data_IF_322319546500
#
_entry.id   IF_322319546500
#
_cell.length_a   1.000
_cell.length_b   1.000
_cell.length_c   1.000
_cell.angle_alpha   90.00
_cell.angle_beta   90.00
_cell.angle_gamma   90.00
#
_symmetry.space_group_name_H-M   'P 1'
#
loop_
_entity.id
_entity.type
_entity.pdbx_description
1 polymer ?
#
# COMPACT_ATOMS: atom_id res chain seq x y z
N UNK A 1 53.54 -59.99 -21.35
CA UNK A 1 52.74 -59.06 -21.45
C UNK A 1 51.60 -58.55 -20.27
N UNK A 2 52.08 -57.78 -19.40
CA UNK A 2 51.00 -57.27 -18.57
C UNK A 2 50.11 -55.91 -19.32
N UNK A 3 49.03 -56.16 -19.37
CA UNK A 3 47.79 -55.12 -19.51
C UNK A 3 47.85 -54.39 -18.90
N UNK A 4 47.85 -53.00 -18.74
CA UNK A 4 47.24 -52.00 -18.11
C UNK A 4 45.58 -51.76 -18.08
N UNK A 5 44.98 -51.93 -17.06
CA UNK A 5 43.35 -51.57 -16.92
C UNK A 5 43.29 -50.11 -17.45
N UNK A 6 42.04 -49.77 -18.16
CA UNK A 6 42.10 -48.33 -18.89
C UNK A 6 40.97 -47.46 -17.17
N UNK A 7 41.20 -46.07 -16.64
CA UNK A 7 40.47 -45.60 -15.94
C UNK A 7 38.79 -45.49 -15.80
N UNK A 8 38.90 -46.46 -14.91
CA UNK A 8 37.12 -46.09 -14.43
C UNK A 8 36.64 -45.14 -14.20
N UNK A 9 35.45 -44.26 -14.89
CA UNK A 9 35.11 -43.20 -15.11
C UNK A 9 34.54 -42.83 -13.89
N UNK A 10 34.65 -42.18 -12.73
CA UNK A 10 34.24 -41.70 -11.43
C UNK A 10 32.82 -41.69 -11.79
N UNK A 11 31.55 -42.14 -11.42
CA UNK A 11 29.91 -42.15 -10.72
C UNK A 11 30.22 -40.76 -10.53
N UNK A 12 29.13 -39.73 -10.93
CA UNK A 12 28.53 -38.62 -10.37
C UNK A 12 27.92 -39.01 -9.15
N UNK A 13 28.41 -37.94 -8.01
CA UNK A 13 27.93 -38.65 -6.45
C UNK A 13 26.37 -37.86 -6.61
N UNK A 14 25.79 -39.11 -5.57
CA UNK A 14 24.20 -38.79 -6.05
C UNK A 14 23.91 -37.36 -4.73
N UNK A 15 23.69 -36.45 -5.37
CA UNK A 15 22.77 -35.41 -4.14
C UNK A 15 22.11 -35.59 -3.05
N UNK A 16 22.81 -36.13 -1.83
CA UNK A 16 21.96 -36.34 -0.69
C UNK A 16 20.71 -34.77 -0.30
N UNK A 17 19.69 -35.35 -0.04
CA UNK A 17 18.88 -34.01 0.21
C UNK A 17 19.40 -34.23 1.83
N UNK A 18 19.75 -33.15 2.19
CA UNK A 18 19.78 -32.97 3.92
C UNK A 18 18.04 -33.37 4.80
N UNK A 19 18.17 -33.48 5.74
CA UNK A 19 17.04 -33.58 6.53
C UNK A 19 16.66 -32.12 7.28
N UNK A 20 15.37 -32.03 7.55
CA UNK A 20 14.96 -30.82 7.57
C UNK A 20 15.68 -30.35 9.03
N UNK A 21 16.11 -31.07 9.96
CA UNK A 21 17.07 -30.42 10.89
C UNK A 21 17.91 -30.00 10.96
N UNK A 22 19.04 -29.94 9.89
CA UNK A 22 20.11 -29.54 9.04
C UNK A 22 20.04 -28.74 8.15
N UNK A 23 18.71 -27.66 7.68
CA UNK A 23 18.23 -27.00 7.12
C UNK A 23 18.34 -25.63 8.02
N UNK A 24 19.04 -24.74 7.65
CA UNK A 24 18.97 -23.33 8.70
C UNK A 24 17.51 -23.21 8.85
N UNK A 25 17.48 -22.96 9.99
CA UNK A 25 16.13 -22.26 10.74
C UNK A 25 15.12 -21.33 10.74
N UNK A 26 15.93 -20.30 9.45
CA UNK A 26 15.43 -19.26 8.50
C UNK A 26 14.79 -19.50 7.07
N UNK A 27 13.53 -19.43 7.52
CA UNK A 27 12.62 -19.82 5.72
C UNK A 27 13.02 -19.07 4.94
N UNK A 28 13.56 -19.56 3.99
CA UNK A 28 14.13 -19.57 2.61
C UNK A 28 12.54 -18.44 2.09
N UNK A 29 12.80 -17.50 1.54
CA UNK A 29 11.57 -16.64 1.84
C UNK A 29 11.66 -16.13 0.42
N UNK A 30 12.86 -16.52 -0.70
CA UNK A 30 12.32 -16.26 -2.05
C UNK A 30 12.14 -17.84 -3.00
N UNK A 31 11.11 -17.37 -3.55
CA UNK A 31 10.94 -18.64 -4.39
C UNK A 31 12.22 -19.01 -5.12
N UNK A 32 12.28 -20.37 -5.45
CA UNK A 32 13.42 -20.78 -6.41
C UNK A 32 12.56 -21.04 -8.05
N UNK A 33 12.55 -19.69 -8.86
CA UNK A 33 12.12 -20.52 -10.40
C UNK A 33 12.21 -21.47 -10.95
N UNK A 34 13.53 -21.87 -10.46
CA UNK A 34 13.73 -23.26 -11.73
C UNK A 34 13.47 -24.80 -10.81
N UNK A 35 12.66 -24.05 -9.80
CA UNK A 35 12.40 -25.78 -8.99
C UNK A 35 11.30 -26.40 -9.73
N UNK A 36 11.09 -27.47 -9.46
CA UNK A 36 9.45 -27.77 -10.30
C UNK A 36 8.45 -27.98 -8.85
N UNK A 37 7.01 -26.56 -9.51
CA UNK A 37 6.12 -26.98 -8.65
C UNK A 37 5.66 -28.35 -8.33
N UNK A 38 5.13 -28.03 -6.78
CA UNK A 38 4.40 -29.00 -6.02
C UNK A 38 3.06 -29.39 -6.89
N UNK A 39 2.78 -30.34 -6.27
CA UNK A 39 1.17 -31.17 -6.72
C UNK A 39 0.31 -30.40 -6.01
N UNK A 40 0.05 -29.32 -4.80
CA UNK A 40 -0.50 -28.80 -4.31
C UNK A 40 -0.32 -27.70 -4.55
N UNK A 41 0.73 -26.72 -5.37
CA UNK A 41 0.94 -25.56 -5.76
C UNK A 41 -0.31 -25.16 -7.02
N UNK A 42 0.16 -26.53 -8.11
CA UNK A 42 -0.11 -26.50 -9.62
C UNK A 42 -1.99 -26.47 -9.49
N UNK A 43 -2.12 -27.58 -8.43
CA UNK A 43 -3.89 -27.91 -8.02
C UNK A 43 -4.35 -26.38 -7.42
N UNK A 44 -3.88 -26.02 -6.82
CA UNK A 44 -3.96 -24.62 -6.04
C UNK A 44 -4.39 -23.41 -7.72
N UNK A 45 -3.13 -23.22 -8.21
CA UNK A 45 -3.54 -22.65 -9.83
C UNK A 45 -4.33 -23.55 -10.17
N UNK A 46 -4.07 -24.24 -10.66
CA UNK A 46 -5.83 -24.85 -11.58
C UNK A 46 -7.15 -24.72 -11.27
N UNK A 47 -7.17 -24.58 -10.14
CA UNK A 47 -8.74 -24.29 -8.86
C UNK A 47 -9.15 -22.61 -9.20
N UNK A 48 -7.50 -21.84 -8.90
CA UNK A 48 -8.38 -20.44 -8.85
C UNK A 48 -8.26 -20.25 -10.79
N UNK A 49 -7.77 -20.73 -11.35
CA UNK A 49 -8.21 -20.34 -13.21
C UNK A 49 -9.20 -20.78 -13.45
N UNK A 50 -10.06 -21.85 -13.03
CA UNK A 50 -11.56 -22.59 -13.31
C UNK A 50 -11.89 -21.92 -13.89
N UNK A 51 -12.78 -21.87 -14.99
CA UNK A 51 -13.49 -21.18 -15.76
C UNK A 51 -15.40 -21.77 -14.97
N UNK A 52 -15.82 -20.73 -14.99
CA UNK A 52 -17.63 -21.18 -14.69
C UNK A 52 -17.67 -21.20 -13.28
N UNK A 53 -16.65 -20.58 -12.52
CA UNK A 53 -17.39 -19.96 -10.82
C UNK A 53 -16.84 -18.74 -11.01
N UNK A 54 -17.98 -18.64 -9.97
CA UNK A 54 -18.33 -16.54 -9.44
C UNK A 54 -16.91 -16.36 -9.69
N UNK A 55 -16.81 -15.06 -10.18
CA UNK A 55 -15.53 -14.47 -10.87
C UNK A 55 -15.64 -13.07 -9.37
N UNK A 56 -16.98 -13.06 -8.38
CA UNK A 56 -16.68 -12.09 -7.11
C UNK A 56 -16.31 -12.77 -6.21
N UNK A 57 -16.33 -14.17 -6.12
CA UNK A 57 -15.95 -15.43 -5.21
C UNK A 57 -14.64 -15.02 -4.30
N UNK A 58 -14.49 -14.95 -3.11
CA UNK A 58 -13.42 -14.57 -2.61
C UNK A 58 -12.58 -15.38 -2.48
N UNK A 59 -11.51 -15.68 -3.17
CA UNK A 59 -10.41 -16.90 -3.35
C UNK A 59 -9.39 -16.24 -2.26
N UNK A 60 -9.12 -15.29 -1.71
CA UNK A 60 -7.79 -14.62 -0.70
C UNK A 60 -8.44 -13.98 0.13
N UNK A 61 -7.62 -14.58 1.31
CA UNK A 61 -8.55 -13.33 2.48
C UNK A 61 -6.94 -13.37 3.60
N UNK A 62 -6.58 -11.96 3.59
CA UNK A 62 -5.40 -12.12 4.98
C UNK A 62 -5.67 -10.66 6.11
N UNK A 63 -5.84 -10.90 6.33
CA UNK A 63 -6.32 -9.30 8.05
C UNK A 63 -7.62 -9.31 7.27
N UNK A 64 -7.27 -7.36 6.32
CA UNK A 64 -8.76 -6.33 6.07
C UNK A 64 -8.36 -6.94 4.47
N UNK A 65 -7.80 -7.47 3.86
CA UNK A 65 -7.32 -7.47 2.11
C UNK A 65 -7.57 -9.01 1.58
N UNK A 66 -8.27 -8.55 0.65
CA UNK A 66 -8.96 -9.74 0.16
C UNK A 66 -8.76 -9.82 -1.41
N UNK A 67 -9.09 -10.71 -2.16
CA UNK A 67 -9.14 -10.89 -3.60
C UNK A 67 -9.94 -11.70 -4.43
N UNK A 68 -10.88 -11.12 -5.41
CA UNK A 68 -11.70 -11.98 -6.04
C UNK A 68 -11.17 -12.60 -6.81
N UNK A 69 -11.69 -13.43 -7.49
CA UNK A 69 -11.37 -14.89 -8.32
C UNK A 69 -10.76 -13.70 -9.87
N UNK A 70 -11.47 -13.08 -10.15
CA UNK A 70 -11.42 -12.27 -11.66
C UNK A 70 -10.15 -11.88 -11.23
N UNK A 71 -10.08 -11.12 -10.29
CA UNK A 71 -8.61 -10.35 -10.43
C UNK A 71 -7.48 -11.31 -10.24
N UNK A 72 -7.38 -12.53 -9.58
CA UNK A 72 -6.43 -13.61 -9.55
C UNK A 72 -6.27 -14.09 -11.00
N UNK A 73 -7.20 -14.33 -11.48
CA UNK A 73 -6.76 -14.93 -13.27
C UNK A 73 -6.45 -13.98 -14.09
N UNK A 74 -6.02 -12.50 -13.32
CA UNK A 74 -5.15 -11.81 -14.18
C UNK A 74 -3.28 -11.88 -13.85
N UNK A 75 -3.27 -13.11 -13.70
CA UNK A 75 -1.94 -13.89 -13.53
C UNK A 75 -1.84 -14.70 -14.92
N UNK A 76 -2.75 -14.93 -15.50
CA UNK A 76 -2.77 -15.42 -16.58
C UNK A 76 -1.73 -14.89 -17.82
N UNK A 77 -0.82 -15.70 -18.75
CA UNK A 77 0.25 -15.32 -18.79
C UNK A 77 -0.71 -13.77 -20.49
N UNK A 78 0.12 -12.85 -20.78
CA UNK A 78 -0.47 -11.81 -21.64
C UNK A 78 -1.68 -11.06 -21.48
N UNK A 79 -1.89 -11.24 -20.05
CA UNK A 79 -3.01 -10.21 -19.08
C UNK A 79 -1.75 -8.96 -18.37
N UNK A 80 -3.00 -7.88 -18.30
CA UNK A 80 -2.40 -7.30 -17.11
C UNK A 80 -3.02 -7.41 -15.87
N UNK A 81 -1.58 -7.63 -14.83
CA UNK A 81 -1.88 -7.95 -13.19
C UNK A 81 -2.80 -6.52 -12.87
N UNK A 82 -4.12 -7.37 -11.94
CA UNK A 82 -4.95 -6.16 -11.38
C UNK A 82 -4.16 -5.82 -10.42
N UNK A 83 -4.29 -4.38 -10.01
CA UNK A 83 -3.93 -3.33 -8.71
C UNK A 83 -4.20 -4.51 -7.54
N UNK A 84 -5.44 -4.78 -6.61
CA UNK A 84 -4.94 -5.53 -6.08
C UNK A 84 -4.35 -6.92 -5.44
N UNK A 85 -4.08 -7.15 -6.51
CA UNK A 85 -2.69 -8.52 -6.54
C UNK A 85 -1.92 -7.92 -6.08
N UNK A 86 -1.54 -6.59 -6.27
CA UNK A 86 0.12 -6.09 -5.96
C UNK A 86 -0.01 -5.68 -4.24
N UNK A 87 -1.57 -5.17 -4.15
CA UNK A 87 -1.53 -4.87 -2.38
C UNK A 87 -1.75 -6.21 -1.72
N UNK A 88 -2.12 -7.49 -2.26
CA UNK A 88 -2.58 -8.93 -1.58
C UNK A 88 -0.91 -9.29 -0.96
N UNK A 89 -0.29 -9.22 -2.94
CA UNK A 89 1.14 -9.21 -2.92
C UNK A 89 2.13 -8.63 -1.55
N UNK A 90 1.64 -7.12 -1.43
CA UNK A 90 2.82 -6.51 -0.29
C UNK A 90 2.02 -6.62 0.65
N UNK A 91 0.93 -6.83 1.06
CA UNK A 91 0.62 -7.36 2.60
C UNK A 91 1.34 -8.64 2.91
N UNK A 92 1.21 -9.65 1.90
CA UNK A 92 1.76 -10.99 2.13
C UNK A 92 3.25 -11.16 2.46
N UNK A 93 3.96 -9.87 1.74
CA UNK A 93 5.73 -9.33 2.15
C UNK A 93 5.63 -8.59 3.51
N UNK A 94 4.83 -7.84 3.83
CA UNK A 94 5.03 -6.76 4.74
C UNK A 94 4.85 -8.44 6.00
N UNK A 95 3.71 -9.01 6.33
CA UNK A 95 3.61 -9.89 7.03
C UNK A 95 5.08 -10.96 7.52
N UNK A 96 5.70 -11.26 5.83
CA UNK A 96 6.78 -11.74 5.97
C UNK A 96 7.72 -11.00 6.31
N UNK A 97 8.08 -9.90 6.78
CA UNK A 97 9.21 -9.16 7.19
C UNK A 97 9.32 -9.33 8.65
N UNK A 98 8.16 -10.07 9.73
CA UNK A 98 8.16 -10.46 10.88
C UNK A 98 9.17 -11.62 11.44
N UNK A 99 9.62 -12.15 10.23
CA UNK A 99 10.45 -13.26 10.37
C UNK A 99 11.34 -13.26 10.21
N UNK A 100 12.07 -12.08 9.00
CA UNK A 100 13.69 -11.83 8.91
C UNK A 100 14.39 -12.15 9.72
N UNK A 101 15.59 -12.54 9.35
CA UNK A 101 16.95 -12.90 10.55
C UNK A 101 17.44 -11.53 10.86
N UNK A 102 17.71 -10.98 11.82
CA UNK A 102 18.33 -9.84 12.85
C UNK A 102 18.96 -8.96 11.89
N UNK A 103 19.97 -9.64 11.35
CA UNK A 103 21.12 -8.93 10.09
C UNK A 103 20.58 -8.22 8.58
N UNK A 104 19.43 -8.74 8.47
CA UNK A 104 18.20 -8.12 7.34
C UNK A 104 17.88 -6.87 7.41
N UNK A 105 18.19 -5.99 6.43
CA UNK A 105 17.76 -5.07 6.07
C UNK A 105 16.22 -5.14 6.32
N UNK A 106 14.72 -3.67 7.00
CA UNK A 106 13.38 -4.56 7.26
C UNK A 106 13.28 -3.48 5.99
N UNK A 107 12.02 -4.72 5.11
CA UNK A 107 11.54 -3.84 4.15
C UNK A 107 10.20 -3.59 4.40
N UNK A 108 9.49 -2.42 3.67
CA UNK A 108 7.81 -2.35 3.76
C UNK A 108 7.45 -1.84 2.69
N UNK A 109 6.14 -2.34 2.28
CA UNK A 109 6.06 -2.75 0.61
C UNK A 109 4.39 -1.98 1.02
N UNK A 110 4.07 -1.08 0.40
CA UNK A 110 3.20 -0.37 0.21
C UNK A 110 1.69 -1.03 -0.45
N UNK A 111 0.64 -0.77 -0.23
CA UNK A 111 -0.12 -1.09 -1.60
C UNK A 111 -0.65 0.05 -2.76
N UNK A 112 -1.36 -0.09 -3.73
CA UNK A 112 -0.98 0.86 -4.65
C UNK A 112 -1.66 2.02 -4.82
N UNK A 113 -2.50 2.54 -3.45
CA UNK A 113 -3.47 3.26 -3.27
C UNK A 113 -3.13 4.10 -1.70
N UNK A 114 -1.76 4.55 -1.67
CA UNK A 114 -1.57 5.02 -0.77
C UNK A 114 -1.47 6.77 -0.47
N UNK A 115 -2.28 6.78 -0.25
CA UNK A 115 -3.14 8.28 0.74
C UNK A 115 -3.50 7.85 2.28
N UNK A 116 -3.09 8.30 3.17
CA UNK A 116 -3.30 8.55 4.64
C UNK A 116 -4.06 9.77 4.69
N UNK A 117 -5.69 9.59 5.01
CA UNK A 117 -6.59 10.57 5.85
C UNK A 117 -6.52 10.93 7.36
N UNK A 118 -6.76 12.25 7.81
CA UNK A 118 -6.74 12.53 8.88
C UNK A 118 -7.57 13.52 8.98
N UNK A 119 -9.45 12.98 9.53
CA UNK A 119 -9.92 14.89 10.18
C UNK A 119 -9.67 14.96 11.02
N UNK A 120 -9.67 16.31 10.85
CA UNK A 120 -9.14 17.54 12.05
C UNK A 120 -10.36 18.00 12.82
N UNK A 121 -10.74 18.22 13.85
CA UNK A 121 -11.33 18.94 14.48
C UNK A 121 -10.08 19.83 15.37
N UNK A 122 -10.58 20.92 15.15
CA UNK A 122 -10.13 21.85 15.71
C UNK A 122 -10.87 23.25 15.53
N UNK A 123 -11.25 24.15 16.95
CA UNK A 123 -11.61 25.01 17.16
C UNK A 123 -12.90 24.81 16.67
N UNK A 124 -13.44 23.81 16.97
CA UNK A 124 -14.99 23.98 16.56
C UNK A 124 -15.13 23.19 14.50
N UNK A 125 -14.08 23.74 14.45
CA UNK A 125 -14.17 23.70 13.25
C UNK A 125 -13.22 22.02 12.39
N UNK A 126 -14.02 21.39 11.22
CA UNK A 126 -13.68 20.41 10.53
C UNK A 126 -12.87 20.59 8.94
N UNK A 127 -11.57 19.51 9.38
CA UNK A 127 -10.61 19.51 8.03
C UNK A 127 -9.89 18.47 7.70
N UNK A 128 -9.53 18.53 6.19
CA UNK A 128 -8.56 17.18 5.93
C UNK A 128 -7.14 17.35 5.64
N UNK A 129 -6.44 16.18 6.54
CA UNK A 129 -5.24 16.02 5.87
C UNK A 129 -4.69 14.95 5.64
N UNK A 130 -4.33 14.94 3.93
CA UNK A 130 -3.98 13.78 3.02
C UNK A 130 -2.89 13.51 3.17
N UNK A 131 -2.15 12.56 3.69
CA UNK A 131 -0.45 12.25 3.16
C UNK A 131 -0.54 10.99 1.56
N UNK A 132 -0.73 11.52 0.54
CA UNK A 132 -0.37 10.91 -0.69
C UNK A 132 0.37 10.99 -0.60
N UNK A 133 1.32 9.71 -0.29
CA UNK A 133 2.99 9.16 -0.78
C UNK A 133 3.13 8.57 -1.81
N UNK A 134 2.37 8.33 -2.54
CA UNK A 134 2.37 7.92 -4.06
C UNK A 134 2.71 9.00 -5.22
N UNK A 135 2.18 10.33 -4.32
CA UNK A 135 2.33 11.72 -5.12
C UNK A 135 3.03 12.60 -4.62
N UNK A 136 3.56 12.09 -3.54
CA UNK A 136 4.60 13.18 -2.67
C UNK A 136 3.88 14.19 -2.03
N UNK A 137 2.73 14.05 -1.69
CA UNK A 137 1.83 15.75 -1.56
C UNK A 137 1.30 15.00 -0.22
N UNK A 138 1.91 16.54 0.68
CA UNK A 138 0.74 16.29 1.32
C UNK A 138 -0.32 17.85 1.60
N UNK A 139 -1.61 17.08 1.61
CA UNK A 139 -2.60 18.37 1.44
C UNK A 139 -3.58 18.38 2.68
N UNK A 140 -3.89 19.87 2.40
CA UNK A 140 -5.22 20.37 3.36
C UNK A 140 -6.11 20.51 2.75
N UNK A 141 -6.85 20.30 3.15
CA UNK A 141 -8.25 19.86 2.38
C UNK A 141 -8.90 20.66 3.41
N UNK A 142 -10.14 21.93 2.93
CA UNK A 142 -10.80 22.77 3.58
C UNK A 142 -12.08 23.11 2.72
N UNK A 143 -13.31 23.55 3.48
CA UNK A 143 -14.03 23.92 2.83
C UNK A 143 -14.24 25.60 2.64
N UNK A 144 -13.01 26.14 3.60
CA UNK A 144 -13.05 27.58 3.89
C UNK A 144 -12.15 27.47 3.12
N UNK A 145 -12.39 29.11 2.32
CA UNK A 145 -11.37 29.81 1.70
C UNK A 145 -10.58 30.82 2.59
N UNK A 146 -9.05 30.08 2.65
CA UNK A 146 -8.35 31.00 3.79
C UNK A 146 -7.14 31.31 3.03
N UNK A 147 -6.64 31.14 1.86
CA UNK A 147 -5.85 31.88 0.86
C UNK A 147 -4.69 31.63 1.16
N UNK A 148 -3.91 32.73 1.56
CA UNK A 148 -2.47 33.25 1.68
C UNK A 148 -2.65 32.99 3.44
N UNK A 149 -3.20 32.65 4.11
CA UNK A 149 -3.75 32.71 5.49
C UNK A 149 -3.67 31.10 6.01
N UNK A 150 -4.01 30.45 5.46
CA UNK A 150 -3.90 28.91 5.50
C UNK A 150 -2.82 28.43 6.41
N UNK A 151 -1.47 28.40 5.99
CA UNK A 151 -0.21 28.25 6.88
C UNK A 151 0.24 29.00 7.68
N UNK A 152 -0.67 30.02 8.30
CA UNK A 152 -0.33 30.48 9.49
C UNK A 152 -1.75 30.39 10.49
N UNK A 153 -3.00 30.04 9.75
CA UNK A 153 -4.02 29.23 10.81
C UNK A 153 -3.59 28.09 11.23
N UNK A 154 -3.15 26.92 10.15
CA UNK A 154 -3.21 25.64 10.50
C UNK A 154 -1.86 25.13 10.33
N UNK A 155 -0.65 26.07 10.37
CA UNK A 155 0.67 25.56 10.03
C UNK A 155 0.90 24.74 11.45
N UNK A 156 0.93 25.22 12.70
CA UNK A 156 1.20 24.92 13.88
C UNK A 156 0.94 23.53 14.26
N UNK A 157 -0.25 23.16 14.03
CA UNK A 157 -1.16 22.11 14.32
C UNK A 157 -0.81 20.62 13.29
N UNK A 158 -0.65 21.04 12.49
CA UNK A 158 -0.45 20.25 10.81
C UNK A 158 0.92 19.74 10.98
N UNK A 159 2.11 20.63 11.50
CA UNK A 159 3.25 20.21 11.74
C UNK A 159 3.71 19.35 12.71
N UNK A 160 2.36 19.55 13.94
CA UNK A 160 2.65 18.63 15.14
C UNK A 160 1.94 17.49 14.74
N UNK A 161 1.02 17.11 14.18
CA UNK A 161 0.35 15.83 14.28
C UNK A 161 1.01 15.20 13.20
N UNK A 162 1.97 15.56 12.29
CA UNK A 162 2.75 15.00 11.07
C UNK A 162 4.40 14.67 12.18
N UNK A 163 4.30 15.05 13.25
CA UNK A 163 5.70 14.88 14.05
C UNK A 163 5.29 13.45 14.85
N UNK A 164 4.22 13.64 15.19
CA UNK A 164 3.55 12.39 15.66
C UNK A 164 3.42 11.08 14.88
N UNK A 165 2.88 11.52 13.95
CA UNK A 165 2.15 10.28 12.96
C UNK A 165 3.84 9.75 12.69
N UNK A 166 5.03 10.44 12.14
CA UNK A 166 6.30 10.42 12.49
C UNK A 166 6.58 9.47 12.95
N UNK A 167 6.89 10.32 14.73
CA UNK A 167 6.86 9.38 15.76
C UNK A 167 6.69 8.04 15.70
N UNK A 168 5.70 7.77 15.12
CA UNK A 168 4.64 6.35 15.65
C UNK A 168 5.05 5.30 14.86
N UNK A 169 5.12 5.51 13.49
CA UNK A 169 5.57 5.27 11.94
C UNK A 169 7.36 4.37 12.92
N UNK A 170 8.20 5.36 12.93
CA UNK A 170 9.22 5.13 13.75
C UNK A 170 9.21 4.00 15.14
N UNK A 171 8.21 4.09 15.65
CA UNK A 171 8.18 3.18 17.43
C UNK A 171 7.78 1.90 16.18
N UNK A 172 6.97 2.09 15.54
CA UNK A 172 6.07 0.59 14.60
C UNK A 172 7.46 0.40 13.63
N UNK A 173 8.53 0.89 13.90
CA UNK A 173 9.67 0.09 12.66
C UNK A 173 9.22 0.73 11.19
N UNK A 174 8.07 1.38 10.95
CA UNK A 174 7.97 2.01 9.76
C UNK A 174 8.88 2.58 9.19
N UNK A 175 10.17 3.18 9.24
CA UNK A 175 11.49 3.57 8.75
C UNK A 175 11.29 4.84 7.76
N UNK A 176 10.87 3.76 6.49
CA UNK A 176 11.03 4.08 5.42
C UNK A 176 9.69 5.19 5.29
N UNK A 177 8.68 4.59 5.40
CA UNK A 177 7.58 5.63 5.51
C UNK A 177 7.49 6.39 6.70
N UNK A 178 8.02 6.70 7.78
CA UNK A 178 8.91 7.84 8.38
C UNK A 178 9.11 8.88 7.56
N UNK A 179 10.51 8.42 6.76
CA UNK A 179 11.34 8.80 6.46
C UNK A 179 10.70 9.94 4.91
N UNK A 180 9.44 9.09 4.50
CA UNK A 180 9.27 9.66 3.48
C UNK A 180 7.54 10.31 3.55
N UNK A 181 7.20 10.44 4.69
CA UNK A 181 6.16 11.68 5.30
C UNK A 181 6.87 12.60 6.08
N UNK A 182 8.15 12.84 6.70
CA UNK A 182 9.19 13.80 7.42
C UNK A 182 9.27 14.55 5.76
N UNK A 183 10.02 14.32 5.05
CA UNK A 183 10.33 15.26 3.54
C UNK A 183 8.95 16.02 3.30
N UNK A 184 7.94 15.18 3.56
CA UNK A 184 6.56 16.30 2.54
C UNK A 184 6.30 17.52 3.44
N UNK A 185 6.04 18.63 2.88
CA UNK A 185 5.85 19.93 2.97
C UNK A 185 3.92 20.20 2.69
N UNK A 186 3.55 20.05 3.93
CA UNK A 186 1.76 20.96 3.97
C UNK A 186 1.41 21.78 2.77
N UNK A 187 0.59 21.40 1.85
CA UNK A 187 0.24 22.61 1.04
C UNK A 187 -1.35 22.86 1.19
N UNK A 188 -1.99 23.79 0.74
CA UNK A 188 -3.42 24.38 1.10
C UNK A 188 -4.14 24.59 0.03
N UNK A 189 -4.41 23.51 -0.76
CA UNK A 189 -5.15 23.59 -2.03
C UNK A 189 -6.14 24.78 -2.28
N UNK A 190 -6.35 25.58 -3.23
CA UNK A 190 -7.73 26.06 -3.72
C UNK A 190 -8.67 24.94 -4.33
N UNK A 191 -9.63 24.97 -3.87
CA UNK A 191 -10.72 24.20 -4.14
C UNK A 191 -11.61 24.68 -4.64
N UNK A 192 -12.16 24.57 -5.89
CA UNK A 192 -13.69 24.89 -6.78
C UNK A 192 -14.64 25.33 -6.09
N UNK A 193 -15.32 24.80 -4.97
CA UNK A 193 -16.31 24.65 -4.18
C UNK A 193 -16.10 25.05 -2.94
N UNK A 194 -15.07 25.58 -2.36
CA UNK A 194 -14.75 26.52 -1.30
C UNK A 194 -15.10 27.73 -0.87
N UNK A 195 -15.88 28.25 0.04
CA UNK A 195 -16.84 28.97 0.54
C UNK A 195 -15.95 30.00 1.12
N UNK A 196 -16.50 31.23 1.42
CA UNK A 196 -16.26 32.13 2.19
C UNK A 196 -17.49 32.54 3.28
N UNK A 197 -18.45 31.76 3.80
CA UNK A 197 -19.54 31.91 4.41
C UNK A 197 -20.03 30.74 5.07
N UNK A 198 -20.12 29.98 4.68
CA UNK A 198 -20.31 28.43 5.15
C UNK A 198 -19.39 28.21 6.10
N UNK A 199 -19.65 28.22 7.39
CA UNK A 199 -19.03 27.10 8.15
C UNK A 199 -19.10 26.26 9.11
N UNK A 200 -20.27 26.37 9.43
CA UNK A 200 -21.93 25.15 10.00
C UNK A 200 -21.16 23.84 9.13
N UNK A 201 -21.14 23.86 7.80
CA UNK A 201 -21.09 22.72 7.23
C UNK A 201 -19.75 22.02 6.93
N UNK A 202 -19.11 21.97 7.46
CA UNK A 202 -17.60 21.70 7.56
C UNK A 202 -17.48 20.42 7.40
N UNK A 203 -18.07 19.50 8.40
CA UNK A 203 -18.33 18.23 8.49
C UNK A 203 -18.90 17.22 7.20
N UNK A 204 -19.52 17.89 6.50
CA UNK A 204 -20.10 17.67 5.14
C UNK A 204 -19.20 17.93 4.42
N UNK A 205 -18.99 18.34 4.58
CA UNK A 205 -17.25 18.35 3.40
C UNK A 205 -16.25 17.86 4.03
N UNK A 206 -15.94 17.59 4.99
CA UNK A 206 -14.94 16.57 5.36
C UNK A 206 -15.44 14.97 5.17
N UNK A 207 -16.47 14.31 5.04
CA UNK A 207 -16.95 13.46 4.94
C UNK A 207 -16.92 13.09 3.34
N UNK A 208 -17.71 14.37 2.69
CA UNK A 208 -17.67 14.25 1.24
C UNK A 208 -15.95 14.34 0.75
N UNK A 209 -15.01 14.70 1.20
CA UNK A 209 -13.80 14.99 0.82
C UNK A 209 -12.83 13.40 0.87
N UNK A 210 -13.32 13.09 1.95
CA UNK A 210 -12.93 11.54 2.40
C UNK A 210 -13.65 10.58 1.57
N UNK A 211 -14.81 10.96 0.95
CA UNK A 211 -15.22 10.11 0.08
C UNK A 211 -14.49 9.96 -1.70
N UNK A 212 -14.79 11.06 -2.13
CA UNK A 212 -14.55 11.10 -3.29
C UNK A 212 -13.19 11.29 -3.62
N UNK A 213 -11.89 12.02 -2.62
CA UNK A 213 -10.69 12.08 -3.37
C UNK A 213 -9.83 10.78 -3.54
N UNK A 214 -10.17 10.55 -5.00
CA UNK A 214 -9.01 9.18 -5.51
C UNK A 214 -7.19 9.48 -5.33
N UNK A 215 -6.65 10.55 -5.19
CA UNK A 215 -5.11 10.81 -4.93
C UNK A 215 -5.03 11.81 -5.85
N UNK A 216 -5.61 12.83 -6.95
CA UNK A 216 -5.47 13.58 -7.87
C UNK A 216 -6.24 14.49 -7.96
N UNK A 217 -6.08 16.25 -7.71
CA UNK A 217 -7.11 16.29 -7.27
C UNK A 217 -7.42 17.36 -9.15
N UNK A 218 -7.14 17.19 -10.06
CA UNK A 218 -6.91 17.28 -11.25
C UNK A 218 -8.51 16.80 -12.02
N UNK A 219 -8.78 15.82 -11.57
CA UNK A 219 -9.64 14.90 -11.93
C UNK A 219 -10.99 14.52 -10.60
N UNK A 220 -10.59 15.78 -9.59
CA UNK A 220 -11.59 15.08 -8.37
C UNK A 220 -12.95 16.06 -8.63
N UNK A 221 -13.89 15.44 -8.58
CA UNK A 221 -14.76 15.63 -8.49
C UNK A 221 -16.28 15.61 -6.96
N UNK A 222 -16.49 16.67 -6.63
CA UNK A 222 -17.45 16.13 -5.44
C UNK A 222 -18.59 16.08 -5.37
N UNK A 223 -18.93 17.05 -6.90
CA UNK A 223 -20.37 17.58 -6.82
C UNK A 223 -21.36 18.63 -6.43
N UNK A 224 -20.01 19.05 -5.37
CA UNK A 224 -20.45 20.27 -5.04
C UNK A 224 -20.35 21.95 -5.74
N UNK A 225 -21.06 22.65 -5.54
CA UNK A 225 -21.36 23.98 -6.58
C UNK A 225 -20.40 24.92 -5.77
N UNK A 226 -19.73 25.47 -6.38
CA UNK A 226 -19.27 27.17 -6.17
C UNK A 226 -20.23 28.06 -5.31
N UNK A 227 -20.23 28.35 -4.10
CA UNK A 227 -20.66 29.37 -3.12
C UNK A 227 -21.16 30.52 -4.00
N UNK A 228 -22.74 30.93 -4.41
CA UNK A 228 -23.45 32.19 -4.12
C UNK A 228 -22.71 33.11 -3.77
N UNK A 229 -21.85 34.14 -4.03
CA UNK A 229 -22.03 34.92 -3.66
C UNK A 229 -23.39 36.46 -3.96
N UNK A 230 -24.50 36.60 -3.32
CA UNK A 230 -25.07 37.62 -3.54
C UNK A 230 -24.44 38.94 -3.39
N UNK A 231 -24.41 39.55 -4.32
CA UNK A 231 -24.28 41.07 -4.41
C UNK A 231 -24.57 41.53 -3.43
N UNK A 232 -24.57 42.36 -2.40
CA UNK A 232 -25.19 43.30 -1.49
C UNK A 232 -25.35 44.59 -2.90
#
# INVERSE_FOLDING_TARGET
>A
MFQTPLPQDKMPKRKTKLAAIYLSPYVQRNVDLNAKYSTEEYSTWRWIIQQGKDPLEHVFKCGVQFCIREHMMTFKAKEKLYYSLVDVWATLLNDREKYKAPESPLRIFFDTAFSIFFPVLADEHYYLLCFNVKNKAFEVFDNIRLGKSAAKIYGKDVQLLKKHFVTYLEEKQLVLLADKIKQLKPTYPALKWQTLRNYEDCGIFLMRHMETYMGEQNTWNTGFKAEKVLAN
#
